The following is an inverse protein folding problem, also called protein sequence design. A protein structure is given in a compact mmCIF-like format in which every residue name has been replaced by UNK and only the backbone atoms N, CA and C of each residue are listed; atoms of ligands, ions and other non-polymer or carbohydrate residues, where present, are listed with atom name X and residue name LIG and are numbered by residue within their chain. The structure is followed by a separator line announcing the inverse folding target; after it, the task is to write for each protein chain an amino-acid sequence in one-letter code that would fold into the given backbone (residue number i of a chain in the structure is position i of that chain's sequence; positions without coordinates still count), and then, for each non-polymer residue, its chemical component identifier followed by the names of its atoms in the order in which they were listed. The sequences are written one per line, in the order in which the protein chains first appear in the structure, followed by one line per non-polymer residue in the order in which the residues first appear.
data_IF_014343620232
#
_entry.id   IF_014343620232
#
_cell.length_a   1.000
_cell.length_b   1.000
_cell.length_c   1.000
_cell.angle_alpha   90.00
_cell.angle_beta   90.00
_cell.angle_gamma   90.00
#
_symmetry.space_group_name_H-M   'P 1'
#
loop_
_entity.id
_entity.type
_entity.pdbx_description
1 polymer ?
#
# COMPACT_ATOMS: atom_id res chain seq x y z
N UNK A 1 9.26 20.49 0.91
CA UNK A 1 8.67 20.24 -0.19
C UNK A 1 8.32 18.39 -0.26
N UNK A 2 6.73 18.00 -0.08
CA UNK A 2 6.45 16.84 -0.48
C UNK A 2 6.51 16.11 -0.80
N UNK A 3 7.54 14.85 -1.31
CA UNK A 3 7.60 14.10 -2.29
C UNK A 3 6.27 13.74 -2.47
N UNK A 4 4.97 14.45 -2.79
CA UNK A 4 3.48 13.75 -3.40
C UNK A 4 3.58 12.69 -3.90
N UNK A 5 3.46 11.18 -3.38
CA UNK A 5 3.57 10.09 -3.97
C UNK A 5 2.74 9.83 -5.10
N UNK A 6 2.55 10.64 -6.33
CA UNK A 6 1.86 10.89 -7.21
C UNK A 6 1.43 8.96 -7.69
N UNK A 7 0.51 8.97 -8.49
CA UNK A 7 -0.20 7.68 -9.12
C UNK A 7 1.05 7.49 -10.27
N UNK A 8 1.00 6.51 -10.55
CA UNK A 8 2.12 6.24 -11.75
C UNK A 8 1.70 5.11 -12.60
N UNK A 9 1.78 5.89 -14.42
CA UNK A 9 1.30 4.72 -15.25
C UNK A 9 2.34 3.20 -15.25
N UNK A 10 1.46 2.54 -15.57
CA UNK A 10 2.83 1.03 -15.65
C UNK A 10 3.27 1.03 -16.54
N UNK A 11 4.96 0.55 -16.45
CA UNK A 11 5.59 0.14 -17.75
C UNK A 11 5.11 -1.18 -18.53
N UNK A 12 4.42 -1.70 -17.98
CA UNK A 12 3.81 -2.73 -18.61
C UNK A 12 2.53 -3.35 -18.12
N UNK A 13 1.57 -4.55 -19.19
CA UNK A 13 0.19 -4.54 -18.31
C UNK A 13 0.26 -5.90 -19.00
N UNK A 14 -0.08 -6.97 -18.24
CA UNK A 14 -0.65 -8.24 -18.50
C UNK A 14 -2.17 -8.64 -19.19
N UNK A 15 -2.44 -8.91 -20.26
CA UNK A 15 -4.08 -8.46 -20.96
C UNK A 15 -4.33 -10.44 -21.09
N UNK A 16 -5.33 -10.64 -20.59
CA UNK A 16 -5.97 -12.31 -21.06
C UNK A 16 -6.75 -12.15 -21.48
N UNK A 17 -6.29 -13.10 -23.36
CA UNK A 17 -7.03 -13.46 -24.24
C UNK A 17 -8.12 -14.10 -24.35
N UNK A 18 -9.12 -14.24 -22.83
CA UNK A 18 -10.25 -14.43 -23.37
C UNK A 18 -11.69 -14.15 -21.92
N UNK A 19 -12.33 -14.52 -21.74
CA UNK A 19 -13.07 -14.48 -20.28
C UNK A 19 -12.58 -14.66 -19.38
N UNK A 20 -12.51 -14.29 -18.01
CA UNK A 20 -11.44 -14.47 -16.72
C UNK A 20 -11.17 -15.42 -16.65
N UNK A 21 -11.93 -16.82 -16.82
CA UNK A 21 -12.33 -17.60 -15.89
C UNK A 21 -12.10 -18.49 -17.40
N UNK A 22 -12.05 -18.34 -18.28
CA UNK A 22 -10.94 -19.28 -19.38
C UNK A 22 -10.03 -20.04 -19.34
N UNK A 23 -9.60 -20.88 -19.99
CA UNK A 23 -7.80 -21.01 -20.23
C UNK A 23 -7.50 -20.17 -21.30
N UNK A 24 -7.24 -19.69 -21.60
CA UNK A 24 -6.32 -18.38 -22.47
C UNK A 24 -5.43 -18.03 -22.24
N UNK A 25 -4.76 -17.63 -22.83
CA UNK A 25 -3.18 -16.91 -22.86
C UNK A 25 -3.24 -15.53 -22.35
N UNK A 26 -2.09 -15.01 -21.49
CA UNK A 26 -1.75 -13.97 -21.01
C UNK A 26 -0.67 -13.44 -21.58
N UNK A 27 -0.49 -12.05 -22.09
CA UNK A 27 0.02 -11.69 -23.26
C UNK A 27 0.29 -10.27 -22.19
N UNK A 28 2.03 -10.30 -21.99
CA UNK A 28 2.66 -8.54 -21.45
C UNK A 28 2.96 -8.16 -22.42
N UNK A 29 2.81 -7.11 -22.87
CA UNK A 29 3.46 -5.35 -23.39
C UNK A 29 3.05 -4.51 -22.63
N UNK A 30 3.87 -3.37 -23.38
CA UNK A 30 4.02 -2.04 -23.04
C UNK A 30 3.09 -1.16 -22.84
N UNK A 31 2.37 -0.74 -21.97
CA UNK A 31 1.53 0.26 -21.83
C UNK A 31 0.86 1.12 -22.26
N UNK A 32 1.90 1.86 -23.17
CA UNK A 32 1.47 2.69 -24.28
C UNK A 32 1.00 1.78 -25.99
N UNK A 33 1.85 0.50 -25.65
CA UNK A 33 1.48 -0.29 -27.16
C UNK A 33 -0.21 -0.88 -26.90
N UNK A 34 -0.08 -1.30 -25.75
CA UNK A 34 -1.51 -1.53 -25.52
C UNK A 34 -2.61 -0.45 -25.67
N UNK A 35 -2.13 0.64 -25.29
CA UNK A 35 -3.55 1.36 -25.45
C UNK A 35 -3.85 2.32 -27.58
N UNK A 36 -2.37 1.90 -27.35
CA UNK A 36 -2.15 1.89 -29.42
C UNK A 36 -3.30 0.53 -29.96
N UNK A 37 -3.11 -0.49 -29.81
CA UNK A 37 -3.74 -1.44 -30.14
C UNK A 37 -5.25 -1.29 -29.91
N UNK A 38 -5.70 -1.04 -28.65
CA UNK A 38 -6.81 -0.74 -28.06
C UNK A 38 -7.54 0.37 -29.30
N UNK A 39 -6.73 1.54 -28.68
CA UNK A 39 -7.34 2.74 -29.45
C UNK A 39 -7.61 2.53 -31.63
N UNK A 40 -6.47 1.49 -31.89
CA UNK A 40 -6.68 1.26 -33.33
C UNK A 40 -7.42 0.05 -33.30
N UNK A 41 -7.78 -0.40 -32.07
CA UNK A 41 -9.34 -1.76 -32.69
C UNK A 41 -10.63 -1.15 -31.90
N UNK A 42 -10.93 0.27 -31.74
CA UNK A 42 -12.15 0.22 -31.15
C UNK A 42 -12.64 2.18 -31.81
N UNK A 43 -11.88 2.90 -32.08
CA UNK A 43 -11.66 4.01 -33.17
C UNK A 43 -11.40 3.75 -34.32
N UNK A 44 -11.85 4.65 -35.38
CA UNK A 44 -11.61 5.22 -36.43
C UNK A 44 -10.48 6.48 -36.61
N UNK A 45 -9.22 5.65 -37.46
CA UNK A 45 -7.95 6.97 -37.54
C UNK A 45 -8.73 7.93 -38.34
N UNK A 46 -9.54 8.18 -39.01
CA UNK A 46 -10.26 9.26 -39.94
C UNK A 46 -11.22 9.88 -39.07
N UNK A 47 -11.35 9.53 -37.63
CA UNK A 47 -12.33 10.65 -36.79
C UNK A 47 -11.12 12.04 -36.81
N UNK A 48 -11.96 13.47 -36.60
CA UNK A 48 -11.32 14.35 -35.75
C UNK A 48 -10.18 14.07 -34.51
N UNK A 49 -9.40 14.77 -34.84
CA UNK A 49 -8.22 14.59 -33.63
C UNK A 49 -8.71 15.08 -32.30
N UNK A 50 -9.72 15.95 -32.38
CA UNK A 50 -10.01 15.92 -30.84
C UNK A 50 -11.33 15.01 -29.97
N UNK A 51 -11.64 14.06 -30.95
CA UNK A 51 -12.48 12.73 -30.49
C UNK A 51 -11.80 11.59 -30.67
N UNK A 52 -10.82 11.66 -31.33
CA UNK A 52 -9.82 10.46 -31.06
C UNK A 52 -8.85 10.64 -29.63
N UNK A 53 -8.40 11.24 -29.45
CA UNK A 53 -7.89 12.54 -28.19
C UNK A 53 -9.09 12.05 -27.04
N UNK A 54 -10.08 12.50 -26.90
CA UNK A 54 -11.13 12.07 -26.08
C UNK A 54 -11.65 10.69 -25.55
N UNK A 55 -11.32 9.65 -26.65
CA UNK A 55 -11.31 8.13 -26.92
C UNK A 55 -10.34 8.17 -26.27
N UNK A 56 -9.11 8.27 -26.22
CA UNK A 56 -7.62 7.92 -26.10
C UNK A 56 -7.47 7.90 -24.39
N UNK A 57 -8.12 9.35 -24.09
CA UNK A 57 -8.06 9.83 -22.69
C UNK A 57 -8.84 8.56 -21.81
N UNK A 58 -10.06 8.42 -22.12
CA UNK A 58 -10.89 7.51 -21.17
C UNK A 58 -10.36 6.32 -21.57
N UNK A 59 -9.96 5.66 -22.80
CA UNK A 59 -9.41 4.14 -22.55
C UNK A 59 -8.23 4.11 -21.46
N UNK A 60 -7.09 5.45 -21.89
CA UNK A 60 -5.63 4.92 -20.78
C UNK A 60 -6.73 5.20 -19.29
N UNK A 61 -7.72 5.81 -19.19
CA UNK A 61 -8.34 6.58 -17.41
C UNK A 61 -8.82 4.96 -16.84
N UNK A 62 -9.64 4.39 -17.82
CA UNK A 62 -10.20 3.16 -17.93
C UNK A 62 -9.30 1.88 -17.29
N UNK A 63 -8.26 2.05 -17.88
CA UNK A 63 -6.77 0.94 -18.12
C UNK A 63 -6.72 1.39 -16.68
N UNK A 64 -5.97 2.55 -16.42
CA UNK A 64 -5.26 2.74 -15.15
C UNK A 64 -6.15 2.48 -14.03
N UNK A 65 -7.53 2.32 -14.02
CA UNK A 65 -8.35 2.17 -12.99
C UNK A 65 -8.56 1.00 -12.90
N UNK A 66 -8.53 0.47 -13.99
CA UNK A 66 -8.10 -1.62 -13.75
C UNK A 66 -7.23 -1.78 -13.23
N UNK A 67 -5.88 -1.50 -12.82
CA UNK A 67 -4.87 -1.89 -12.73
C UNK A 67 -4.66 -1.46 -10.92
N UNK A 68 -5.09 0.03 -10.83
CA UNK A 68 -4.74 0.50 -9.48
C UNK A 68 -5.90 -0.58 -8.43
N UNK A 69 -6.98 -0.42 -9.29
CA UNK A 69 -8.09 -1.41 -8.41
C UNK A 69 -7.47 -2.36 -8.20
N UNK A 70 -6.49 -3.11 -8.93
CA UNK A 70 -5.96 -4.48 -8.98
C UNK A 70 -7.66 -5.47 -9.10
N UNK A 71 -8.03 -5.06 -10.03
CA UNK A 71 -9.80 -5.40 -10.25
C UNK A 71 -9.75 -7.06 -10.58
N UNK A 72 -8.88 -7.16 -11.59
CA UNK A 72 -8.58 -8.97 -11.55
C UNK A 72 -7.94 -9.74 -10.54
N UNK A 73 -6.93 -9.08 -9.81
CA UNK A 73 -5.75 -9.35 -9.16
C UNK A 73 -6.39 -9.39 -7.86
N UNK A 74 -6.92 -8.67 -7.00
CA UNK A 74 -8.12 -8.74 -6.16
C UNK A 74 -8.84 -9.98 -6.22
N UNK A 75 -9.24 -10.36 -7.29
CA UNK A 75 -10.17 -11.82 -7.22
C UNK A 75 -9.49 -12.82 -7.66
N UNK A 76 -8.29 -12.74 -7.55
CA UNK A 76 -7.04 -14.07 -7.61
C UNK A 76 -6.66 -14.30 -9.10
N UNK A 77 -7.14 -13.53 -10.05
CA UNK A 77 -6.35 -13.45 -10.75
C UNK A 77 -4.67 -13.03 -11.27
N UNK A 78 -4.22 -13.54 -12.13
CA UNK A 78 -2.66 -13.24 -12.52
C UNK A 78 -2.32 -12.19 -13.72
N UNK A 79 -3.57 -11.90 -14.63
CA UNK A 79 -3.48 -10.78 -15.29
C UNK A 79 -4.47 -9.04 -14.83
N UNK A 80 -4.04 -8.02 -15.42
CA UNK A 80 -4.41 -6.90 -15.41
C UNK A 80 -6.10 -6.40 -16.32
N UNK A 81 -5.96 -6.98 -17.01
CA UNK A 81 -7.19 -6.69 -17.93
C UNK A 81 -7.59 -7.86 -18.83
N UNK A 82 -8.47 -8.39 -19.62
CA UNK A 82 -9.44 -8.79 -20.45
C UNK A 82 -9.18 -8.10 -21.71
N UNK A 83 -9.07 -8.81 -22.94
CA UNK A 83 -9.12 -8.59 -24.43
C UNK A 83 -10.92 -8.33 -24.99
N UNK A 84 -11.94 -8.74 -24.19
CA UNK A 84 -13.12 -8.46 -24.71
C UNK A 84 -13.71 -7.38 -24.15
N UNK A 85 -14.88 -6.68 -25.29
CA UNK A 85 -15.80 -5.52 -25.11
C UNK A 85 -16.67 -5.80 -23.85
N UNK A 86 -16.82 -7.48 -23.73
CA UNK A 86 -18.18 -7.78 -23.14
C UNK A 86 -17.57 -7.33 -21.40
N UNK A 87 -15.89 -7.49 -20.95
CA UNK A 87 -15.77 -7.25 -19.70
C UNK A 87 -15.12 -5.87 -19.63
N UNK A 88 -13.75 -5.38 -21.01
CA UNK A 88 -12.65 -4.85 -20.47
C UNK A 88 -13.09 -4.28 -22.33
N UNK A 89 -11.42 -4.14 -23.33
CA UNK A 89 -11.48 -3.54 -24.20
C UNK A 89 -10.90 -4.24 -25.37
N UNK A 90 -11.49 -4.17 -26.19
CA UNK A 90 -11.09 -5.04 -27.61
C UNK A 90 -9.83 -4.74 -27.65
N UNK A 91 -8.82 -5.89 -27.22
CA UNK A 91 -7.57 -5.80 -28.12
C UNK A 91 -7.04 -7.43 -28.62
N UNK A 92 -6.51 -6.80 -29.77
CA UNK A 92 -5.85 -8.07 -31.17
C UNK A 92 -4.31 -8.17 -30.70
N UNK A 93 -3.80 -9.40 -30.30
CA UNK A 93 -2.34 -9.72 -30.47
C UNK A 93 -2.02 -9.84 -31.73
N UNK A 94 -0.94 -8.93 -31.98
CA UNK A 94 -0.05 -9.00 -33.47
C UNK A 94 -0.60 -8.11 -33.98
N UNK A 95 -2.01 -7.34 -33.84
CA UNK A 95 -2.38 -6.02 -34.89
C UNK A 95 -1.59 -4.83 -35.38
N UNK A 96 -1.97 -4.53 -36.45
CA UNK A 96 -1.46 -3.65 -37.15
C UNK A 96 -2.27 -2.07 -36.45
N UNK A 97 -1.16 -1.25 -36.18
CA UNK A 97 -1.19 0.20 -35.01
C UNK A 97 -1.27 1.26 -36.14
N UNK A 98 -2.74 2.17 -36.12
CA UNK A 98 -2.47 2.80 -37.35
C UNK A 98 -1.82 4.62 -36.38
N UNK A 99 -0.67 4.92 -37.70
CA UNK A 99 0.10 6.00 -37.38
C UNK A 99 -0.09 7.01 -36.82
N UNK A 100 -1.34 7.52 -37.09
CA UNK A 100 -1.90 8.86 -36.30
C UNK A 100 -2.47 8.27 -34.97
N UNK A 101 -3.07 7.47 -34.77
CA UNK A 101 -3.64 6.91 -33.44
C UNK A 101 -2.22 6.60 -32.71
N UNK A 102 -0.81 5.75 -32.87
CA UNK A 102 0.15 5.82 -32.38
C UNK A 102 0.94 7.26 -32.06
N UNK A 103 0.73 8.32 -32.83
CA UNK A 103 1.37 9.54 -32.37
C UNK A 103 0.53 10.17 -31.42
N UNK A 104 -0.44 10.27 -31.54
CA UNK A 104 -1.81 11.04 -30.27
C UNK A 104 -1.25 10.01 -28.82
N UNK A 105 -1.45 8.90 -29.08
CA UNK A 105 -0.69 8.03 -27.96
C UNK A 105 0.37 8.22 -26.72
N UNK A 106 1.69 8.32 -28.06
CA UNK A 106 2.81 9.12 -27.31
C UNK A 106 2.67 9.74 -26.89
N UNK A 107 2.30 10.78 -27.36
CA UNK A 107 2.11 12.54 -26.69
C UNK A 107 1.13 12.29 -25.37
N UNK A 108 0.07 11.28 -25.25
CA UNK A 108 -0.79 11.30 -24.06
C UNK A 108 -1.08 10.41 -23.21
N UNK A 109 0.02 9.28 -22.99
CA UNK A 109 -0.30 8.25 -22.66
C UNK A 109 -0.18 7.65 -21.02
N UNK A 110 0.68 9.11 -20.47
CA UNK A 110 1.08 9.20 -19.48
C UNK A 110 -0.15 10.45 -18.80
N UNK A 111 -1.59 10.62 -19.41
CA UNK A 111 -2.24 11.43 -18.72
C UNK A 111 -3.57 10.69 -18.35
N UNK A 112 -4.46 10.65 -17.40
CA UNK A 112 -5.37 10.22 -17.08
C UNK A 112 -6.55 10.97 -16.27
N UNK A 113 -8.05 11.13 -16.69
CA UNK A 113 -8.92 11.19 -15.78
C UNK A 113 -9.38 11.46 -14.77
N UNK A 114 -9.34 12.12 -13.65
CA UNK A 114 -9.79 12.25 -11.96
C UNK A 114 -10.83 13.09 -11.70
N UNK A 115 -11.22 13.03 -10.73
CA UNK A 115 -12.39 13.49 -10.12
C UNK A 115 -11.38 14.66 -9.62
N UNK A 116 -12.81 16.19 -9.51
CA UNK A 116 -11.69 17.21 -8.71
C UNK A 116 -11.20 16.54 -7.41
N UNK A 117 -10.02 16.55 -6.50
CA UNK A 117 -10.00 16.60 -5.64
C UNK A 117 -9.33 14.86 -5.04
N UNK A 118 -9.40 14.06 -6.27
CA UNK A 118 -8.60 12.99 -6.40
C UNK A 118 -7.52 12.30 -7.18
N UNK A 119 -6.33 11.67 -6.78
CA UNK A 119 -5.72 11.37 -7.71
C UNK A 119 -5.86 9.60 -8.31
N UNK A 120 -7.48 9.12 -7.99
CA UNK A 120 -7.33 8.19 -8.69
C UNK A 120 -7.84 8.43 -9.76
N UNK A 121 -7.15 7.22 -11.15
CA UNK A 121 -7.92 7.30 -12.18
C UNK A 121 -9.30 6.90 -12.11
N UNK A 122 -10.15 7.74 -12.99
CA UNK A 122 -11.37 7.66 -13.18
C UNK A 122 -11.64 6.38 -13.97
N UNK A 123 -12.70 5.41 -13.48
CA UNK A 123 -13.21 4.38 -14.26
C UNK A 123 -14.16 4.99 -15.45
N UNK A 124 -13.57 5.48 -16.91
CA UNK A 124 -13.77 6.18 -17.45
C UNK A 124 -14.65 5.41 -18.83
N UNK A 125 -15.94 4.47 -18.18
CA UNK A 125 -16.66 4.07 -18.78
C UNK A 125 -17.13 4.56 -20.32
N UNK A 126 -17.18 3.63 -20.85
CA UNK A 126 -17.57 4.23 -22.77
C UNK A 126 -18.64 3.01 -23.49
N UNK A 127 -19.07 3.26 -24.30
CA UNK A 127 -19.51 2.29 -25.43
C UNK A 127 -19.65 3.02 -26.84
N UNK A 128 -20.09 2.45 -27.66
CA UNK A 128 -19.86 3.18 -29.23
C UNK A 128 -20.67 3.96 -29.58
N UNK A 129 -21.80 3.95 -28.92
CA UNK A 129 -22.87 4.84 -28.84
C UNK A 129 -23.72 5.00 -30.10
N UNK A 130 -23.92 4.36 -31.00
CA UNK A 130 -24.20 3.51 -32.26
C UNK A 130 -25.38 2.50 -31.90
N UNK A 131 -24.83 1.18 -31.59
CA UNK A 131 -25.90 0.25 -31.40
C UNK A 131 -26.03 -0.24 -30.18
N UNK A 132 -25.05 1.20 -29.28
CA UNK A 132 -25.27 0.71 -27.52
C UNK A 132 -25.09 1.92 -26.75
N UNK A 133 -26.29 2.37 -26.10
CA UNK A 133 -25.99 3.22 -24.78
C UNK A 133 -25.55 3.04 -23.49
N UNK A 134 -24.49 4.14 -23.15
CA UNK A 134 -24.26 3.99 -21.69
C UNK A 134 -24.43 5.44 -20.85
N UNK A 135 -23.94 5.23 -19.51
CA UNK A 135 -23.96 6.68 -18.81
C UNK A 135 -22.49 7.21 -18.87
N UNK A 136 -21.47 6.68 -19.72
CA UNK A 136 -20.27 6.47 -20.27
C UNK A 136 -20.57 7.77 -21.44
N UNK A 137 -19.08 8.04 -21.82
CA UNK A 137 -18.91 7.86 -23.03
C UNK A 137 -19.38 7.85 -24.32
N UNK A 138 -19.52 8.14 -25.01
CA UNK A 138 -20.50 8.07 -26.46
C UNK A 138 -19.38 7.68 -27.76
N UNK A 139 -18.79 6.48 -28.05
CA UNK A 139 -17.71 7.37 -29.16
C UNK A 139 -17.78 8.22 -30.17
N UNK A 140 -19.40 7.76 -30.74
CA UNK A 140 -19.55 7.89 -31.81
C UNK A 140 -20.09 9.81 -31.77
N UNK A 141 -20.48 10.08 -30.53
CA UNK A 141 -21.18 11.45 -30.19
C UNK A 141 -19.70 12.03 -29.85
N UNK A 142 -18.71 11.20 -29.48
CA UNK A 142 -17.77 12.47 -29.31
C UNK A 142 -17.46 13.07 -31.20
N UNK A 143 -17.62 12.49 -32.08
CA UNK A 143 -17.30 12.80 -33.16
C UNK A 143 -18.07 14.16 -33.48
N UNK A 144 -19.37 13.95 -33.25
CA UNK A 144 -20.25 15.32 -33.31
C UNK A 144 -19.94 16.23 -32.66
N UNK A 145 -19.30 16.32 -31.20
CA UNK A 145 -19.07 17.33 -30.54
C UNK A 145 -17.77 17.82 -31.35
N UNK A 146 -16.75 16.81 -31.30
CA UNK A 146 -15.49 17.65 -32.20
C UNK A 146 -15.70 18.54 -33.30
N UNK A 147 -16.93 18.10 -34.48
CA UNK A 147 -17.12 18.45 -35.47
C UNK A 147 -18.13 19.88 -34.85
N UNK A 148 -18.50 20.30 -33.95
CA UNK A 148 -18.88 21.71 -33.43
C UNK A 148 -18.05 22.29 -33.01
N UNK A 149 -16.78 22.01 -32.68
CA UNK A 149 -15.45 22.67 -32.40
C UNK A 149 -14.70 22.16 -30.91
N UNK A 150 -15.53 20.96 -30.26
CA UNK A 150 -15.25 21.23 -29.04
C UNK A 150 -13.56 20.48 -28.94
N UNK A 151 -12.88 20.81 -27.54
CA UNK A 151 -11.76 20.64 -27.27
C UNK A 151 -11.92 18.87 -26.98
N UNK A 152 -11.07 18.30 -26.23
CA UNK A 152 -11.20 17.03 -25.78
C UNK A 152 -11.37 16.99 -24.40
N UNK A 153 -10.67 17.92 -23.37
CA UNK A 153 -11.40 18.31 -22.14
C UNK A 153 -12.94 18.38 -22.24
N UNK A 154 -13.11 19.89 -23.19
CA UNK A 154 -15.03 20.01 -23.21
C UNK A 154 -15.95 18.55 -23.26
N UNK A 155 -15.28 18.04 -24.48
CA UNK A 155 -15.77 16.76 -24.72
C UNK A 155 -15.98 15.61 -23.64
N UNK A 156 -14.90 15.31 -22.90
CA UNK A 156 -14.87 14.70 -21.51
C UNK A 156 -15.88 15.15 -19.99
N UNK A 157 -15.35 16.58 -20.27
CA UNK A 157 -16.56 17.37 -19.25
C UNK A 157 -18.09 17.13 -20.21
N UNK A 158 -18.35 16.86 -20.79
CA UNK A 158 -19.65 16.41 -21.55
C UNK A 158 -20.12 15.32 -20.98
N UNK A 159 -19.18 14.25 -21.02
CA UNK A 159 -19.85 13.07 -20.73
C UNK A 159 -19.59 12.81 -18.91
N UNK A 160 -18.41 13.05 -18.78
CA UNK A 160 -18.39 13.12 -17.71
C UNK A 160 -18.42 13.86 -16.16
N UNK A 161 -19.15 15.13 -16.42
CA UNK A 161 -19.27 15.94 -15.52
C UNK A 161 -18.51 16.57 -15.67
N UNK A 162 -18.37 18.51 -14.85
CA UNK A 162 -17.55 19.10 -14.87
C UNK A 162 -16.55 19.20 -13.68
N UNK A 163 -16.93 18.32 -12.66
CA UNK A 163 -16.12 17.74 -11.96
C UNK A 163 -15.08 16.67 -11.91
N UNK A 164 -14.06 16.92 -13.02
CA UNK A 164 -13.27 16.35 -13.55
C UNK A 164 -11.57 17.10 -13.93
N UNK A 165 -10.59 16.55 -13.71
CA UNK A 165 -9.74 17.02 -13.76
C UNK A 165 -8.76 15.83 -14.90
N UNK A 166 -7.71 16.66 -15.51
CA UNK A 166 -6.75 15.92 -16.38
C UNK A 166 -5.18 15.85 -15.22
N UNK A 167 -4.67 14.63 -15.13
CA UNK A 167 -3.18 14.51 -14.47
C UNK A 167 -2.28 14.78 -15.37
N UNK A 168 -1.34 15.39 -15.57
CA UNK A 168 -0.84 15.26 -16.95
C UNK A 168 0.70 14.70 -16.57
N UNK A 169 1.70 13.99 -17.15
CA UNK A 169 2.64 13.66 -17.29
C UNK A 169 3.20 12.67 -15.84
N UNK A 170 2.20 12.19 -15.40
CA UNK A 170 2.25 11.26 -14.39
C UNK A 170 3.60 10.20 -14.62
N UNK A 171 4.50 9.93 -13.67
CA UNK A 171 6.10 8.82 -13.55
C UNK A 171 5.48 7.99 -14.08
N UNK A 172 6.84 6.88 -14.78
CA UNK A 172 6.01 5.73 -15.22
C UNK A 172 6.64 4.82 -14.05
N UNK A 173 6.25 3.75 -13.83
CA UNK A 173 6.83 2.61 -12.80
C UNK A 173 6.43 1.53 -13.12
N UNK A 174 6.86 0.51 -12.43
CA UNK A 174 7.19 -1.11 -12.70
C UNK A 174 5.31 -1.26 -11.55
N UNK A 175 4.73 -2.08 -12.93
CA UNK A 175 3.12 -2.44 -12.47
C UNK A 175 3.82 -3.75 -10.99
N UNK A 176 4.16 -3.06 -9.77
CA UNK A 176 4.04 -4.22 -8.53
C UNK A 176 2.49 -4.47 -7.99
N UNK A 177 2.49 -5.47 -7.75
CA UNK A 177 1.07 -6.23 -7.05
C UNK A 177 1.24 -5.31 -5.84
N UNK A 178 0.10 -4.79 -5.40
CA UNK A 178 -0.15 -4.19 -4.25
C UNK A 178 0.14 -5.02 -2.73
N UNK A 179 -0.17 -6.66 -2.51
CA UNK A 179 0.09 -7.17 -1.62
C UNK A 179 1.80 -7.41 -1.79
N UNK A 180 2.13 -6.74 -0.42
CA UNK A 180 3.21 -6.58 -0.09
C UNK A 180 4.57 -7.65 0.43
N UNK A 181 4.20 -8.94 -0.58
CA UNK A 181 4.83 -10.05 -0.64
C UNK A 181 5.39 -10.87 0.81
N UNK A 182 4.39 -10.26 2.10
CA UNK A 182 4.86 -11.00 2.90
C UNK A 182 3.20 -10.50 4.11
N UNK A 183 2.92 -11.34 4.84
CA UNK A 183 1.69 -11.24 5.92
C UNK A 183 1.58 -10.35 6.56
N UNK A 184 1.08 -9.57 7.27
CA UNK A 184 0.49 -8.61 7.99
C UNK A 184 0.44 -9.33 9.23
N UNK A 185 0.83 -9.63 10.77
CA UNK A 185 0.22 -9.59 11.46
C UNK A 185 0.05 -8.85 12.89
N UNK A 186 0.29 -9.09 14.02
CA UNK A 186 0.18 -8.95 15.18
C UNK A 186 2.01 -8.12 15.47
N UNK A 187 2.12 -6.78 15.78
CA UNK A 187 2.91 -5.60 15.60
C UNK A 187 3.78 -5.70 14.39
N UNK A 188 3.21 -6.16 13.18
CA UNK A 188 3.46 -5.47 12.12
C UNK A 188 3.37 -3.95 11.80
N UNK A 189 4.23 -3.20 11.35
CA UNK A 189 4.23 -1.76 10.99
C UNK A 189 4.75 -1.32 9.74
N UNK A 190 3.71 -0.43 9.39
CA UNK A 190 4.01 0.49 7.70
C UNK A 190 2.66 1.12 7.62
N UNK A 191 3.43 1.55 6.65
CA UNK A 191 1.93 2.29 5.62
C UNK A 191 0.99 1.10 4.96
N UNK A 192 1.89 0.00 4.78
CA UNK A 192 0.94 -1.06 4.69
C UNK A 192 -0.53 -1.57 5.63
N UNK A 193 0.01 -1.53 6.68
CA UNK A 193 -0.95 -1.54 7.99
C UNK A 193 -1.70 -0.51 7.92
N UNK A 194 -1.49 0.50 8.18
CA UNK A 194 -1.60 2.01 7.97
C UNK A 194 -3.14 1.84 6.64
N UNK A 195 -2.72 1.26 5.68
CA UNK A 195 -3.85 0.78 4.53
C UNK A 195 -4.80 -0.17 4.87
N UNK A 196 -4.61 -1.35 5.25
CA UNK A 196 -5.47 -2.35 5.67
C UNK A 196 -6.20 -1.68 6.95
N UNK A 197 -5.89 -0.82 7.89
CA UNK A 197 -6.97 -0.04 9.33
C UNK A 197 -7.69 0.71 8.68
N UNK A 198 -7.15 1.48 7.74
CA UNK A 198 -8.47 2.51 6.70
C UNK A 198 -9.14 1.77 5.94
N UNK A 199 -9.09 0.65 5.18
CA UNK A 199 -9.74 -0.44 4.00
C UNK A 199 -10.65 -0.68 5.36
N UNK A 200 -10.17 -1.32 6.51
CA UNK A 200 -11.05 -2.18 7.47
C UNK A 200 -12.13 -1.46 8.22
N UNK A 201 -11.92 -0.16 8.40
CA UNK A 201 -12.42 0.85 8.90
C UNK A 201 -13.68 0.98 8.13
N UNK A 202 -13.31 1.41 6.76
CA UNK A 202 -13.85 1.85 5.76
C UNK A 202 -15.49 0.80 5.66
N UNK A 203 -14.85 -0.73 5.08
CA UNK A 203 -16.06 -1.76 5.40
C UNK A 203 -16.68 -1.79 6.24
N UNK A 204 -15.92 -1.44 7.69
CA UNK A 204 -16.78 -1.85 9.28
C UNK A 204 -18.11 -0.79 8.95
N UNK A 205 -17.76 0.32 8.43
CA UNK A 205 -19.18 1.44 8.04
C UNK A 205 -20.15 0.54 7.30
N UNK A 206 -20.66 -0.68 6.39
CA UNK A 206 -21.17 -1.36 5.81
C UNK A 206 -21.11 -2.85 6.70
N UNK A 207 -20.24 -2.93 7.67
CA UNK A 207 -20.50 -4.16 8.26
C UNK A 207 -20.08 -4.12 9.71
N UNK A 208 -20.69 -3.92 10.19
CA UNK A 208 -20.84 -3.08 11.84
C UNK A 208 -20.65 -4.43 12.85
N UNK A 209 -20.52 -5.67 12.46
CA UNK A 209 -19.84 -6.83 13.00
C UNK A 209 -18.19 -6.51 13.17
N UNK A 210 -17.28 -6.06 12.28
CA UNK A 210 -16.15 -5.70 12.24
C UNK A 210 -15.82 -4.63 13.19
N UNK A 211 -14.86 -4.70 14.39
CA UNK A 211 -14.84 -3.73 15.48
C UNK A 211 -13.67 -2.58 14.70
N UNK A 212 -14.70 -1.14 14.75
CA UNK A 212 -13.86 -0.07 14.92
C UNK A 212 -12.00 -0.02 15.14
N UNK A 213 -11.28 0.11 14.94
CA UNK A 213 -9.81 0.03 14.97
C UNK A 213 -9.94 1.88 15.39
N UNK A 214 -9.09 2.33 16.45
CA UNK A 214 -9.55 3.92 16.59
C UNK A 214 -8.18 4.64 16.24
N UNK A 215 -7.37 3.99 16.36
CA UNK A 215 -6.09 4.25 16.32
C UNK A 215 -5.42 3.54 14.91
N UNK A 216 -5.60 4.91 13.95
CA UNK A 216 -4.75 4.36 12.79
C UNK A 216 -3.38 5.05 12.48
N UNK A 217 -2.36 4.15 12.92
CA UNK A 217 -1.25 4.19 13.47
C UNK A 217 -0.16 3.71 12.79
N UNK A 218 -0.87 2.56 11.93
CA UNK A 218 0.12 2.01 10.81
C UNK A 218 1.19 0.62 11.99
N UNK A 219 0.07 0.67 12.90
CA UNK A 219 0.75 -0.32 14.07
C UNK A 219 -0.25 -1.59 13.95
N UNK A 220 0.35 -2.61 13.63
CA UNK A 220 -0.95 -3.83 13.56
C UNK A 220 -1.17 -4.25 15.02
N UNK A 221 -1.93 -3.33 15.48
CA UNK A 221 -1.84 -3.86 16.93
C UNK A 221 -3.31 -5.07 17.15
N UNK A 222 -3.54 -5.33 18.57
CA UNK A 222 -5.10 -5.97 18.98
C UNK A 222 -6.11 -5.42 18.10
N UNK A 223 -6.34 -4.34 17.97
CA UNK A 223 -7.64 -3.76 17.23
C UNK A 223 -7.55 -4.41 16.26
N UNK A 224 -6.18 -4.23 14.98
CA UNK A 224 -5.88 -4.49 14.18
C UNK A 224 -6.53 -6.09 13.52
N UNK A 225 -5.69 -6.98 14.25
CA UNK A 225 -6.39 -8.35 14.62
C UNK A 225 -7.26 -8.48 14.62
N UNK A 226 -8.36 -8.19 15.49
CA UNK A 226 -9.54 -8.24 15.86
C UNK A 226 -10.27 -7.97 14.59
N UNK A 227 -10.13 -6.65 14.27
CA UNK A 227 -10.56 -6.62 13.24
C UNK A 227 -10.67 -7.11 11.62
N UNK A 228 -9.32 -8.06 11.69
CA UNK A 228 -8.82 -8.72 10.57
C UNK A 228 -9.64 -10.25 10.83
N UNK A 229 -9.79 -10.63 12.22
CA UNK A 229 -10.23 -12.01 12.48
C UNK A 229 -11.42 -12.36 11.90
N UNK A 230 -12.55 -10.80 12.35
CA UNK A 230 -13.82 -10.78 12.01
C UNK A 230 -14.66 -10.69 10.75
N UNK A 231 -13.40 -9.72 10.07
CA UNK A 231 -13.32 -9.84 8.69
C UNK A 231 -13.07 -11.35 7.59
N UNK A 232 -12.34 -11.98 8.53
CA UNK A 232 -12.27 -13.24 7.90
C UNK A 232 -13.17 -14.08 8.32
N UNK A 233 -14.22 -13.98 9.29
CA UNK A 233 -14.97 -14.51 9.71
C UNK A 233 -16.03 -14.55 8.56
N UNK A 234 -16.62 -13.08 8.30
CA UNK A 234 -17.72 -12.88 7.60
C UNK A 234 -17.63 -13.16 6.24
N UNK A 235 -15.78 -13.14 5.46
CA UNK A 235 -16.31 -13.35 4.58
C UNK A 235 -15.45 -14.88 3.90
N UNK A 236 -15.79 -15.89 4.96
CA UNK A 236 -15.41 -16.77 4.62
C UNK A 236 -13.53 -17.52 4.30
N UNK A 237 -12.87 -16.58 5.09
CA UNK A 237 -11.40 -16.62 4.64
C UNK A 237 -10.74 -17.63 6.34
N UNK A 238 -9.61 -18.15 6.09
CA UNK A 238 -9.26 -18.58 7.16
C UNK A 238 -9.24 -17.37 8.40
N UNK A 239 -9.45 -17.97 9.36
CA UNK A 239 -9.52 -16.76 10.96
C UNK A 239 -8.40 -16.91 11.89
N UNK A 240 -7.71 -16.81 11.00
CA UNK A 240 -5.97 -17.18 11.61
C UNK A 240 -5.55 -15.31 12.14
N UNK A 241 -6.18 -14.06 12.06
CA UNK A 241 -6.21 -12.96 11.90
C UNK A 241 -4.98 -12.34 11.70
N UNK A 242 -4.10 -12.93 10.44
CA UNK A 242 -3.46 -12.68 9.63
C UNK A 242 -3.38 -11.99 8.43
N UNK A 243 -3.03 -10.75 7.72
CA UNK A 243 -3.55 -10.68 6.32
C UNK A 243 -1.90 -10.81 5.23
N UNK A 244 -2.68 -12.00 4.88
CA UNK A 244 -2.34 -13.26 3.86
C UNK A 244 -2.20 -12.60 2.72
N UNK A 245 -1.64 -13.25 1.47
CA UNK A 245 -2.11 -12.86 0.52
C UNK A 245 -3.92 -12.45 -0.09
N UNK A 246 -4.51 -14.02 0.12
CA UNK A 246 -6.21 -14.34 0.15
C UNK A 246 -6.71 -12.95 1.19
N UNK A 247 -6.37 -12.66 2.53
CA UNK A 247 -6.97 -11.20 3.17
C UNK A 247 -6.48 -10.31 2.75
N UNK A 248 -5.53 -10.15 2.03
CA UNK A 248 -5.40 -8.84 1.97
C UNK A 248 -5.95 -8.15 0.37
N UNK A 249 -6.42 -9.28 -0.24
CA UNK A 249 -6.91 -8.93 -1.86
C UNK A 249 -8.33 -9.67 -1.97
N UNK A 250 -9.04 -10.02 -0.73
CA UNK A 250 -10.27 -9.92 -0.02
C UNK A 250 -10.84 -8.60 0.47
N UNK A 251 -9.92 -8.06 1.74
CA UNK A 251 -10.14 -6.72 1.91
C UNK A 251 -10.25 -5.44 0.59
N UNK A 252 -9.24 -5.52 -0.28
CA UNK A 252 -9.35 -4.60 -0.93
C UNK A 252 -10.40 -4.76 -2.41
N UNK A 253 -10.60 -6.00 -2.31
CA UNK A 253 -12.06 -6.08 -3.37
C UNK A 253 -13.27 -5.86 -2.57
N UNK A 254 -13.12 -6.19 -1.44
CA UNK A 254 -14.50 -5.20 -0.92
C UNK A 254 -14.56 -4.10 -0.08
N UNK A 255 -13.39 -3.05 -0.25
CA UNK A 255 -13.14 -1.91 0.20
C UNK A 255 -13.49 -1.37 -1.57
N UNK A 256 -12.94 -1.72 -2.46
CA UNK A 256 -13.54 -0.96 -3.87
C UNK A 256 -14.69 -1.01 -4.29
N UNK A 257 -15.54 -2.14 -4.05
CA UNK A 257 -17.27 -2.31 -4.09
C UNK A 257 -18.04 -1.64 -3.30
N UNK A 258 -17.47 -1.23 -2.29
CA UNK A 258 -17.97 -0.30 -1.43
C UNK A 258 -17.72 1.34 -2.23
N UNK A 259 -16.68 1.79 -2.27
CA UNK A 259 -16.13 2.59 -2.69
C UNK A 259 -16.59 3.59 -3.90
N UNK A 260 -16.78 2.30 -4.97
CA UNK A 260 -17.49 2.47 -6.07
C UNK A 260 -18.91 2.92 -5.80
N UNK A 261 -19.64 2.25 -4.68
CA UNK A 261 -21.39 2.41 -4.49
C UNK A 261 -20.97 3.99 -3.79
N UNK A 262 -20.08 3.95 -3.00
CA UNK A 262 -20.29 5.48 -2.56
C UNK A 262 -19.66 6.68 -3.38
N UNK A 263 -18.99 6.33 -4.80
CA UNK A 263 -19.25 7.30 -5.85
C UNK A 263 -20.54 7.47 -6.37
N UNK A 264 -21.17 6.83 -6.44
CA UNK A 264 -22.47 6.62 -7.18
C UNK A 264 -23.47 7.32 -6.38
N UNK A 265 -22.92 7.23 -5.26
CA UNK A 265 -24.21 7.62 -3.96
C UNK A 265 -23.51 8.87 -3.45
N UNK A 266 -23.89 10.34 -3.27
CA UNK A 266 -23.50 12.20 -3.10
C UNK A 266 -22.66 11.83 -2.26
N UNK A 267 -22.29 10.58 -1.37
CA UNK A 267 -21.56 10.45 -0.34
C UNK A 267 -19.65 10.63 -1.03
N UNK A 268 -18.86 11.40 -0.58
CA UNK A 268 -17.81 11.89 -0.95
C UNK A 268 -16.94 11.19 -0.10
N UNK A 269 -15.97 10.16 -0.52
CA UNK A 269 -14.59 9.89 -0.27
C UNK A 269 -14.02 11.01 -0.32
N UNK A 270 -13.07 11.35 0.50
CA UNK A 270 -12.07 12.02 1.16
C UNK A 270 -11.00 11.17 0.71
N UNK A 271 -10.05 12.30 -0.30
CA UNK A 271 -8.59 12.12 -0.38
C UNK A 271 -8.09 11.01 0.42
N UNK A 272 -7.87 11.09 1.80
CA UNK A 272 -7.15 10.27 2.59
C UNK A 272 -8.07 8.72 2.67
N UNK A 273 -9.11 8.62 2.30
CA UNK A 273 -9.99 7.38 2.02
C UNK A 273 -8.96 6.80 1.25
N UNK A 274 -8.79 7.31 0.10
CA UNK A 274 -8.60 6.91 -1.39
C UNK A 274 -7.16 6.55 -1.71
N UNK A 275 -6.20 7.17 -0.80
CA UNK A 275 -4.78 7.02 -1.27
C UNK A 275 -3.84 6.86 -0.01
N UNK A 276 -2.89 5.69 -0.01
CA UNK A 276 -2.57 5.95 -1.67
C UNK A 276 -2.61 3.94 -1.73
N UNK A 277 -3.34 3.36 -2.76
CA UNK A 277 -3.24 1.88 -3.30
C UNK A 277 -1.72 1.52 -3.65
N UNK A 278 -0.79 1.99 -3.15
CA UNK A 278 0.56 2.04 -3.91
C UNK A 278 1.67 1.38 -2.76
N UNK A 279 2.57 0.47 -3.07
CA UNK A 279 3.34 -0.01 -2.00
C UNK A 279 4.01 1.63 -1.44
N UNK A 280 4.08 1.22 -0.41
CA UNK A 280 3.96 2.32 0.55
C UNK A 280 6.30 2.16 0.62
N UNK A 281 6.59 3.16 -0.42
CA UNK A 281 7.89 3.71 -0.04
C UNK A 281 8.36 4.83 0.90
N UNK A 282 9.30 4.16 2.23
CA UNK A 282 9.60 4.87 2.87
C UNK A 282 10.78 5.63 2.33
N UNK A 283 10.31 7.29 2.38
CA UNK A 283 11.52 8.09 2.17
C UNK A 283 11.87 9.26 2.93
N UNK A 284 13.11 9.77 2.20
CA UNK A 284 13.57 10.84 3.18
C UNK A 284 11.99 11.99 3.26
N UNK A 285 12.64 12.70 4.68
CA UNK A 285 11.22 13.68 5.19
C UNK A 285 10.17 12.83 5.67
N UNK A 286 10.05 11.56 5.82
CA UNK A 286 8.74 10.91 6.67
C UNK A 286 9.41 11.17 7.85
N UNK A 287 8.33 11.03 8.71
CA UNK A 287 8.50 10.72 10.37
C UNK A 287 7.32 10.01 10.79
N UNK A 288 7.46 8.62 12.15
CA UNK A 288 6.91 8.07 12.71
C UNK A 288 7.30 7.03 13.02
N UNK A 289 6.69 5.96 14.41
CA UNK A 289 7.21 4.76 14.49
C UNK A 289 7.66 3.88 13.86
N UNK A 290 7.03 3.80 12.51
CA UNK A 290 7.40 2.99 11.57
C UNK A 290 9.13 3.01 10.83
N UNK A 291 9.26 4.68 10.88
CA UNK A 291 10.87 5.22 11.15
C UNK A 291 11.30 4.64 12.09
N UNK A 292 11.04 4.69 13.21
CA UNK A 292 11.95 4.26 14.66
C UNK A 292 12.31 2.90 14.37
N UNK A 293 11.20 1.85 13.69
CA UNK A 293 11.54 0.34 13.42
C UNK A 293 12.71 0.05 12.09
N UNK A 294 12.40 1.12 11.04
CA UNK A 294 13.36 0.90 10.26
C UNK A 294 14.67 1.01 10.65
N UNK A 295 14.87 2.45 11.44
CA UNK A 295 16.34 3.09 11.85
C UNK A 295 16.69 1.43 13.33
N UNK A 296 16.24 1.24 13.47
CA UNK A 296 16.06 0.36 14.87
C UNK A 296 17.00 -0.94 14.24
N UNK A 297 16.14 -1.41 12.92
CA UNK A 297 17.06 -2.63 12.32
C UNK A 297 17.56 -2.57 11.73
N UNK A 298 18.45 -0.97 11.16
CA UNK A 298 19.37 -0.51 10.70
C UNK A 298 20.32 -0.66 11.30
N UNK A 299 20.12 0.18 12.61
CA UNK A 299 21.33 0.04 13.37
C UNK A 299 21.82 -1.25 14.05
N UNK A 300 20.83 -2.36 14.89
CA UNK A 300 21.41 -3.70 14.81
C UNK A 300 22.00 -3.99 13.99
N UNK A 301 21.97 -3.98 12.39
CA UNK A 301 22.36 -4.69 11.61
C UNK A 301 23.89 -3.26 11.07
N UNK A 302 24.11 -2.75 11.78
CA UNK A 302 24.81 -1.86 11.04
C UNK A 302 25.97 -1.94 12.01
N UNK A 303 25.78 -2.92 13.38
CA UNK A 303 27.00 -2.82 14.39
C UNK A 303 27.15 -4.33 13.90
N UNK A 304 26.84 -4.84 12.85
CA UNK A 304 27.92 -6.47 12.64
C UNK A 304 27.87 -6.12 11.29
N UNK A 305 27.69 -4.84 10.60
CA UNK A 305 27.91 -4.64 9.05
C UNK A 305 28.62 -3.04 8.87
N UNK A 306 30.41 -2.97 9.34
CA UNK A 306 30.58 -1.43 9.67
C UNK A 306 30.36 -0.64 8.04
N UNK A 307 29.81 -1.13 7.18
CA UNK A 307 29.93 -0.41 5.88
C UNK A 307 28.30 0.26 5.93
N UNK A 308 27.55 0.20 6.96
CA UNK A 308 26.50 0.58 6.56
C UNK A 308 26.76 1.46 7.86
N UNK A 309 26.24 3.07 7.63
CA UNK A 309 26.71 4.46 8.96
C UNK A 309 25.77 4.35 10.06
N UNK A 310 26.68 4.47 11.34
CA UNK A 310 25.65 4.83 12.31
C UNK A 310 24.53 5.76 12.43
N UNK A 311 23.72 5.22 12.68
CA UNK A 311 22.12 5.99 12.48
C UNK A 311 21.72 6.24 13.90
N UNK A 312 20.66 7.63 13.87
CA UNK A 312 19.96 7.48 15.36
C UNK A 312 18.35 7.03 15.10
N UNK A 313 18.25 6.40 16.25
CA UNK A 313 16.83 5.44 16.16
C UNK A 313 15.52 7.45 16.69
N UNK A 314 15.84 8.22 16.16
CA UNK A 314 14.74 9.29 16.12
C UNK A 314 13.22 9.62 15.64
N UNK A 315 12.92 8.31 14.57
CA UNK A 315 11.40 8.30 13.77
C UNK A 315 11.42 9.45 12.75
N UNK A 316 12.80 9.82 12.37
CA UNK A 316 12.70 10.95 11.47
C UNK A 316 13.78 10.55 10.18
N UNK A 317 13.15 9.83 8.97
CA UNK A 317 13.90 9.73 8.03
C UNK A 317 14.54 10.83 7.78
N UNK A 318 15.51 11.44 7.89
CA UNK A 318 16.83 12.25 7.23
C UNK A 318 18.16 11.94 6.20
N UNK A 319 18.78 12.43 6.16
CA UNK A 319 20.21 12.58 4.99
C UNK A 319 21.07 11.27 5.56
N UNK A 320 21.12 10.77 7.12
CA UNK A 320 21.80 9.98 7.84
C UNK A 320 20.95 8.76 7.43
N UNK A 321 19.81 8.52 7.37
CA UNK A 321 18.61 7.57 7.21
C UNK A 321 19.17 6.65 5.67
N UNK A 322 19.01 8.03 5.06
CA UNK A 322 18.35 7.58 3.70
C UNK A 322 20.20 7.03 3.51
N UNK A 323 21.64 8.05 3.81
CA UNK A 323 22.68 7.16 3.22
C UNK A 323 22.82 6.00 3.91
N UNK A 324 22.03 5.67 5.36
CA UNK A 324 22.68 4.14 5.95
C UNK A 324 21.15 3.23 5.00
N UNK A 325 20.25 3.23 4.22
CA UNK A 325 19.39 2.58 3.55
C UNK A 325 20.13 2.68 2.33
N UNK A 326 20.91 3.59 1.64
CA UNK A 326 21.67 3.62 0.43
C UNK A 326 22.72 2.54 0.47
N UNK A 327 23.33 2.59 1.98
CA UNK A 327 24.43 1.48 1.93
C UNK A 327 24.16 0.05 2.18
N UNK A 328 22.84 -0.39 3.06
CA UNK A 328 22.62 -1.24 3.11
C UNK A 328 21.81 -2.00 1.83
N UNK A 329 21.24 -1.08 1.06
CA UNK A 329 21.01 -1.35 -0.20
C UNK A 329 22.24 -2.24 -1.10
N UNK A 330 23.18 -1.12 -1.10
CA UNK A 330 24.58 -1.61 -1.91
C UNK A 330 25.22 -3.13 -1.49
N UNK A 331 25.10 -3.02 -0.08
CA UNK A 331 25.37 -4.62 0.59
C UNK A 331 24.89 -5.76 0.01
N UNK A 332 23.36 -5.42 0.22
CA UNK A 332 22.44 -6.35 -0.44
C UNK A 332 22.01 -6.64 -1.65
N UNK A 333 22.77 -5.99 -2.70
CA UNK A 333 22.75 -6.03 -4.06
C UNK A 333 21.30 -5.48 -4.69
N UNK A 334 20.75 -4.42 -4.02
CA UNK A 334 19.42 -4.04 -4.24
C UNK A 334 19.42 -2.63 -5.28
N UNK A 335 18.59 -2.13 -5.78
CA UNK A 335 18.68 -0.97 -6.43
C UNK A 335 19.31 -0.07 -5.40
N UNK A 336 19.99 1.12 -5.89
CA UNK A 336 20.39 2.01 -4.50
C UNK A 336 20.52 3.48 -4.27
N UNK A 337 18.58 3.16 -4.45
CA UNK A 337 17.80 4.59 -4.20
C UNK A 337 17.73 5.40 -3.12
N UNK A 338 17.67 4.48 -2.33
CA UNK A 338 17.76 5.32 -0.62
C UNK A 338 16.39 4.97 -0.08
N UNK A 339 15.58 4.43 -1.10
CA UNK A 339 14.09 4.31 -0.63
C UNK A 339 13.71 2.98 -0.20
N UNK A 340 13.05 2.82 0.96
CA UNK A 340 12.88 1.71 1.66
C UNK A 340 11.42 1.13 0.46
N UNK A 341 11.44 0.80 -0.47
CA UNK A 341 10.19 -0.02 -0.89
C UNK A 341 10.56 -1.84 -0.27
N UNK A 342 9.07 -2.60 -0.86
CA UNK A 342 9.48 -4.13 -0.34
C UNK A 342 10.67 -5.00 -0.30
N UNK A 343 11.42 -4.82 -1.10
CA UNK A 343 12.78 -5.57 -0.95
C UNK A 343 13.92 -5.27 0.03
N UNK A 344 13.79 -3.79 -0.19
CA UNK A 344 14.73 -3.82 0.79
C UNK A 344 14.15 -3.91 2.41
N UNK A 345 12.88 -3.64 2.70
CA UNK A 345 12.25 -3.82 3.90
C UNK A 345 12.13 -5.50 4.50
N UNK A 346 12.47 -6.45 3.38
CA UNK A 346 12.49 -7.94 3.21
C UNK A 346 13.65 -7.92 3.80
N UNK A 347 14.73 -7.81 3.09
CA UNK A 347 16.31 -7.90 2.85
C UNK A 347 16.71 -7.61 4.40
N UNK A 348 16.25 -6.39 4.69
CA UNK A 348 16.69 -5.68 6.00
C UNK A 348 15.94 -6.78 7.28
N UNK A 349 14.73 -7.10 7.46
CA UNK A 349 14.16 -8.12 8.13
C UNK A 349 14.96 -9.60 8.03
N UNK A 350 15.18 -9.92 7.39
CA UNK A 350 16.19 -11.04 6.83
C UNK A 350 17.52 -10.73 7.60
N UNK A 351 18.42 -9.82 7.53
CA UNK A 351 19.53 -8.92 7.97
C UNK A 351 19.75 -9.73 9.65
N UNK A 352 18.75 -8.69 9.94
CA UNK A 352 18.50 -8.08 11.15
C UNK A 352 17.93 -9.28 11.80
N UNK A 353 17.10 -10.46 11.27
CA UNK A 353 16.86 -12.09 11.77
C UNK A 353 18.47 -12.99 11.64
N UNK A 354 18.97 -12.52 10.88
CA UNK A 354 20.61 -13.53 10.53
C UNK A 354 21.60 -12.91 12.05
N UNK A 355 21.33 -11.77 11.95
CA UNK A 355 21.98 -11.30 13.04
C UNK A 355 21.61 -11.48 14.58
N UNK A 356 20.49 -11.71 14.61
CA UNK A 356 20.32 -12.27 16.15
C UNK A 356 20.73 -13.85 16.48
N UNK A 357 20.15 -14.41 15.31
CA UNK A 357 20.71 -16.14 15.38
C UNK A 357 22.13 -16.24 15.22
N UNK A 358 22.78 -15.08 14.87
CA UNK A 358 24.79 -15.27 14.85
C UNK A 358 25.38 -15.03 16.25
N UNK A 359 24.36 -14.72 17.29
CA UNK A 359 24.93 -13.84 18.81
C UNK A 359 24.94 -15.33 19.36
N UNK A 360 26.78 -15.41 19.33
CA UNK A 360 27.32 -16.50 20.57
C UNK A 360 26.36 -16.49 21.29
N UNK A 361 25.77 -17.71 22.09
CA UNK A 361 25.36 -17.98 23.85
C UNK A 361 25.68 -17.10 24.58
N UNK A 362 27.27 -16.92 24.95
CA UNK A 362 27.83 -16.13 25.91
C UNK A 362 27.73 -15.02 25.98
N UNK A 363 27.09 -14.21 24.88
CA UNK A 363 26.64 -12.49 24.68
C UNK A 363 25.13 -12.71 25.36
N UNK A 364 23.99 -13.87 25.34
CA UNK A 364 22.93 -13.43 25.22
C UNK A 364 22.81 -12.93 26.62
N UNK A 365 23.00 -13.09 27.79
CA UNK A 365 22.66 -11.57 28.88
C UNK A 365 23.19 -10.16 28.38
N UNK A 366 24.43 -9.62 27.53
CA UNK A 366 24.57 -9.00 27.39
C UNK A 366 23.10 -8.07 25.85
N UNK A 367 23.52 -8.94 24.99
CA UNK A 367 22.24 -8.92 24.12
C UNK A 367 20.23 -8.59 24.47
N UNK A 368 20.63 -8.99 25.50
CA UNK A 368 19.44 -9.21 26.33
C UNK A 368 18.01 -7.98 25.96
N UNK A 369 19.00 -6.85 25.99
CA UNK A 369 18.64 -5.24 25.35
C UNK A 369 18.17 -5.02 23.90
N UNK A 370 18.50 -6.11 23.74
CA UNK A 370 18.38 -6.05 22.07
C UNK A 370 16.76 -6.96 21.68
N UNK A 371 15.71 -6.15 20.98
CA UNK A 371 14.07 -6.73 20.40
C UNK A 371 14.56 -8.32 19.73
N UNK A 372 13.81 -8.80 20.18
CA UNK A 372 13.72 -10.36 19.60
C UNK A 372 13.35 -10.70 18.34
N UNK A 373 12.84 -9.30 17.64
CA UNK A 373 12.33 -9.80 16.45
C UNK A 373 11.30 -9.71 16.06
N UNK A 374 10.03 -10.29 17.05
CA UNK A 374 8.78 -10.24 17.29
C UNK A 374 8.10 -10.00 18.52
N UNK A 375 6.93 -9.76 17.84
CA UNK A 375 6.22 -8.67 19.52
C UNK A 375 5.84 -9.17 19.91
N UNK A 376 6.14 -9.27 21.54
CA UNK A 376 5.91 -9.59 22.76
C UNK A 376 4.05 -8.80 23.20
N UNK A 377 3.14 -9.95 23.41
CA UNK A 377 1.79 -9.59 23.56
C UNK A 377 1.13 -10.52 24.24
N UNK A 378 0.17 -10.12 24.88
CA UNK A 378 -1.27 -11.23 25.86
C UNK A 378 -0.94 -12.07 25.55
N UNK A 379 -0.87 -13.33 26.46
CA UNK A 379 -0.70 -15.03 25.85
C UNK A 379 0.34 -15.31 25.53
N UNK A 380 1.82 -14.84 25.16
CA UNK A 380 3.01 -15.07 24.77
C UNK A 380 3.53 -15.54 25.92
N UNK A 381 4.44 -16.49 26.00
CA UNK A 381 5.12 -17.33 27.01
C UNK A 381 6.16 -17.67 26.90
N UNK A 382 7.23 -17.33 27.34
CA UNK A 382 8.73 -17.36 26.94
C UNK A 382 9.91 -16.60 27.97
N UNK A 383 11.08 -16.73 27.56
CA UNK A 383 12.22 -16.05 28.60
C UNK A 383 12.21 -15.10 28.04
N UNK A 384 12.10 -14.18 26.50
CA UNK A 384 11.83 -12.55 26.50
C UNK A 384 11.08 -11.78 26.78
N UNK A 385 9.59 -12.51 27.37
CA UNK A 385 8.89 -12.06 27.96
C UNK A 385 9.42 -11.53 29.66
N UNK A 386 10.16 -12.59 30.09
CA UNK A 386 10.53 -12.45 31.73
C UNK A 386 11.75 -11.29 31.23
N UNK A 387 12.55 -10.99 30.11
CA UNK A 387 13.51 -9.86 29.27
C UNK A 387 12.53 -8.69 30.13
N UNK A 388 11.86 -8.58 29.35
CA UNK A 388 10.51 -7.59 29.22
C UNK A 388 10.10 -7.36 30.47
N UNK A 389 9.60 -7.68 30.91
CA UNK A 389 8.94 -7.87 32.69
C UNK A 389 10.29 -7.66 33.78
N UNK A 390 11.34 -8.22 33.45
CA UNK A 390 12.61 -7.45 33.96
C UNK A 390 12.86 -5.88 33.68
N UNK A 391 12.72 -5.57 32.80
CA UNK A 391 12.99 -4.32 32.53
C UNK A 391 11.82 -3.07 33.06
N UNK A 392 10.58 -3.75 32.51
CA UNK A 392 9.50 -2.56 33.18
C UNK A 392 9.13 -2.74 34.70
N UNK A 393 10.03 -3.53 35.15
CA UNK A 393 9.98 -4.12 37.25
C UNK A 393 10.92 -2.55 37.23
N UNK A 394 12.46 -2.41 36.31
CA UNK A 394 13.54 -1.62 37.10
C UNK A 394 12.86 -0.03 36.36
N UNK A 395 12.07 0.33 35.76
CA UNK A 395 11.31 1.23 35.44
C UNK A 395 10.03 1.66 36.10
N UNK A 396 9.45 0.52 36.41
CA UNK A 396 8.68 1.21 38.02
C UNK A 396 8.89 1.45 39.02
N UNK A 397 10.10 0.79 39.59
CA UNK A 397 10.90 1.20 40.63
C UNK A 397 11.28 2.87 40.75
N UNK A 398 10.95 3.27 39.51
CA UNK A 398 11.97 5.03 39.32
C UNK A 398 10.54 5.86 39.15
N UNK A 399 9.63 5.09 38.47
CA UNK A 399 8.23 5.59 38.19
C UNK A 399 6.98 4.90 38.42
N UNK A 400 6.63 5.03 39.61
CA UNK A 400 5.50 4.41 40.33
C UNK A 400 4.20 4.71 39.28
N UNK A 401 4.11 5.21 38.18
CA UNK A 401 2.82 5.40 37.31
C UNK A 401 2.78 4.48 36.12
N UNK A 402 4.10 3.41 36.31
CA UNK A 402 3.77 2.26 35.40
C UNK A 402 3.81 1.56 36.40
N UNK A 403 2.77 0.73 36.73
CA UNK A 403 2.30 -0.92 37.09
C UNK A 403 3.29 -1.64 37.19
N UNK A 404 3.86 -2.02 38.66
CA UNK A 404 4.59 -3.36 38.26
C UNK A 404 4.11 -4.64 38.10
N UNK A 405 5.44 -5.41 37.37
CA UNK A 405 4.85 -6.40 37.41
C UNK A 405 5.75 -7.65 37.72
N UNK A 406 5.08 -8.55 37.79
CA UNK A 406 5.84 -10.10 38.05
C UNK A 406 6.87 -10.67 37.20
N UNK A 407 7.51 -11.27 37.51
CA UNK A 407 8.86 -11.49 36.31
C UNK A 407 8.32 -13.18 36.33
N UNK A 408 7.37 -13.63 35.47
CA UNK A 408 7.18 -15.22 35.56
C UNK A 408 6.85 -15.39 34.24
N UNK A 409 7.56 -15.00 33.14
CA UNK A 409 7.26 -14.98 31.45
C UNK A 409 6.45 -15.42 30.79
N UNK A 410 5.27 -14.79 31.34
CA UNK A 410 3.70 -14.78 30.85
C UNK A 410 3.51 -13.56 30.43
N UNK A 411 3.08 -12.97 29.33
CA UNK A 411 2.57 -12.00 29.02
C UNK A 411 1.16 -11.49 29.54
N UNK A 412 0.69 -11.41 30.70
CA UNK A 412 -0.42 -11.18 31.46
C UNK A 412 -0.97 -10.32 31.18
N UNK A 413 -2.40 -9.89 31.64
CA UNK A 413 -2.87 -8.33 31.18
C UNK A 413 -2.26 -7.91 32.14
N UNK A 414 -1.71 -7.56 33.14
CA UNK A 414 -0.25 -6.92 33.61
C UNK A 414 0.27 -6.13 33.23
N UNK A 415 0.94 -7.09 32.62
CA UNK A 415 2.21 -7.03 31.68
C UNK A 415 1.75 -5.93 30.18
N UNK A 416 1.01 -5.99 29.62
CA UNK A 416 -0.08 -5.49 29.11
C UNK A 416 -0.64 -4.20 29.39
N UNK A 417 -1.13 -4.07 30.71
CA UNK A 417 -1.37 -2.60 31.82
C UNK A 417 -0.09 -1.92 31.95
N UNK A 418 0.77 -2.48 32.22
CA UNK A 418 2.53 -1.47 31.95
C UNK A 418 2.97 -1.18 31.00
N UNK A 419 2.69 -1.89 29.80
CA UNK A 419 2.99 -1.61 28.56
C UNK A 419 2.59 -0.72 28.45
N UNK A 420 0.94 -0.57 28.60
CA UNK A 420 0.26 0.57 28.26
C UNK A 420 0.34 1.64 28.70
N UNK A 421 0.31 1.70 29.92
CA UNK A 421 1.05 2.81 30.84
C UNK A 421 2.37 3.82 30.39
N UNK A 422 2.83 2.71 30.05
CA UNK A 422 4.32 3.72 29.33
C UNK A 422 4.35 4.04 28.26
N UNK A 423 3.33 3.62 27.64
CA UNK A 423 3.36 4.04 26.37
C UNK A 423 2.52 5.27 26.40
N UNK A 424 1.33 5.50 27.29
CA UNK A 424 0.56 6.40 27.65
C UNK A 424 1.41 7.59 28.07
N UNK A 425 2.48 7.51 28.98
CA UNK A 425 3.33 8.42 29.66
C UNK A 425 4.60 8.88 28.19
N UNK A 426 4.77 8.22 27.70
CA UNK A 426 6.19 8.81 26.40
C UNK A 426 5.01 9.37 25.53
N UNK A 427 3.71 9.32 25.36
CA UNK A 427 3.01 10.13 24.43
C UNK A 427 3.02 9.00 22.91
N UNK A 428 3.17 7.64 23.06
CA UNK A 428 3.61 7.01 21.75
C UNK A 428 2.45 5.88 21.71
N UNK A 429 1.85 5.24 20.80
CA UNK A 429 0.50 4.93 20.25
C UNK A 429 0.29 3.75 21.26
N UNK A 430 -0.44 3.69 22.32
CA UNK A 430 -1.00 2.60 23.32
C UNK A 430 -1.01 1.08 22.66
N UNK A 431 -0.68 0.53 22.76
CA UNK A 431 -0.96 -0.86 21.51
C UNK A 431 -1.68 -2.17 23.18
N UNK A 432 -0.90 -1.45 23.85
CA UNK A 432 -0.26 -2.85 24.92
C UNK A 432 0.41 -4.13 24.58
N UNK A 433 1.18 -3.66 23.62
CA UNK A 433 2.02 -4.56 22.84
C UNK A 433 3.54 -4.20 22.74
N UNK A 434 4.43 -4.95 22.80
CA UNK A 434 5.51 -4.52 22.49
C UNK A 434 7.00 -4.71 21.07
N UNK A 435 6.62 -3.82 20.35
CA UNK A 435 7.52 -4.05 19.32
C UNK A 435 9.02 -3.28 19.51
N UNK A 436 9.47 -3.26 17.77
CA UNK A 436 10.98 -2.43 18.16
C UNK A 436 10.97 -1.27 18.37
N UNK A 437 10.35 -0.19 18.44
CA UNK A 437 10.02 1.40 18.78
C UNK A 437 9.69 1.41 20.34
N UNK A 438 8.81 0.28 20.58
CA UNK A 438 8.46 0.16 22.46
C UNK A 438 9.39 -0.15 23.16
N UNK A 439 9.92 -1.60 22.69
CA UNK A 439 11.77 -2.14 23.50
C UNK A 439 12.57 -0.97 23.39
N UNK A 440 12.84 0.06 22.11
CA UNK A 440 13.71 0.78 22.05
C UNK A 440 13.69 1.37 23.39
N UNK A 441 12.50 2.20 23.19
CA UNK A 441 12.71 2.94 24.27
C UNK A 441 12.47 2.16 25.90
N UNK A 442 12.12 1.17 26.24
CA UNK A 442 11.93 0.31 27.12
C UNK A 442 13.67 0.49 27.55
N UNK A 443 14.58 -0.28 26.84
CA UNK A 443 15.50 0.07 26.70
C UNK A 443 16.90 1.10 27.00
N UNK A 444 16.10 1.56 26.30
CA UNK A 444 17.06 3.47 26.45
C UNK A 444 16.49 3.66 28.31
N UNK A 445 15.32 3.46 28.41
CA UNK A 445 15.40 4.13 30.17
C UNK A 445 15.75 3.08 31.07
N UNK A 446 15.86 1.80 30.31
CA UNK A 446 16.98 1.25 31.66
C UNK A 446 17.97 1.33 31.60
N UNK A 447 18.65 1.90 30.45
CA UNK A 447 20.39 2.58 30.67
C UNK A 447 20.36 3.59 31.04
N UNK A 448 18.93 4.96 30.73
CA UNK A 448 19.36 5.98 31.59
C UNK A 448 17.96 5.99 31.91
N UNK A 449 17.94 6.31 33.09
CA UNK A 449 17.00 6.06 34.40
C UNK A 449 16.87 7.30 34.46
N UNK A 450 17.55 8.84 34.34
CA UNK A 450 17.28 9.94 34.48
C UNK A 450 16.09 10.62 33.15
N UNK A 451 16.25 9.49 32.17
CA UNK A 451 14.66 9.91 31.45
C UNK A 451 13.66 9.58 31.67
N UNK A 452 13.62 9.06 33.06
CA UNK A 452 12.21 8.58 33.00
C UNK A 452 11.10 9.25 34.15
#
# INVERSE_FOLDING_TARGET
MSTQVLPYVPEMITVHLGPPDSPAENVTVSFPDYIKNVASSEIYPTWPENAVRANIYAQISYTLNRIYTEWYRSKGYDFDITNSTQYDHYFVKDREIFENVSQIVDEIFNDYIVRQGSIVPLFASYCNGTTSTCTGLSQWGTVDLANQGYTPYEILRYYYGNDINIIENAPISSNVESYPGFPLKLGSSGNEVLTIQRQLNRISDNYPSIPKITNLNGIFGTQTEDAVRQFQYIFNLSQDGIVGKATWYKIKNVFNGIARLAELTADRLTYEDVSPIYPSLLTEGMSGDYIKTLQYYLDVVAYFYPQIPDITVDGYFGEKTKEAVMAFQNLQGLTVDGIVGRDTWRSLTNAYNTVLKAIPPEYQTETSLIYPGYILSEGLENDDVKRLQTLLQSISAVNPSIPNVEINGVYDPTTAAAVSALQEFFGIPVTGTVGAATWSLIANLYNNPQNI
#
